data_IF_822281575942
#
_entry.id   IF_822281575942
#
_cell.length_a   1.000
_cell.length_b   1.000
_cell.length_c   1.000
_cell.angle_alpha   90.00
_cell.angle_beta   90.00
_cell.angle_gamma   90.00
#
_symmetry.space_group_name_H-M   'P 1'
#
loop_
_entity.id
_entity.type
_entity.pdbx_description
1 polymer ?
#
# COMPACT_ATOMS: atom_id res chain seq x y z
N UNK A 1 5.02 -5.59 4.90
CA UNK A 1 5.14 -6.91 5.92
C UNK A 1 5.10 -6.88 6.96
N UNK A 2 4.77 -7.62 8.10
CA UNK A 2 4.93 -7.07 9.75
C UNK A 2 6.40 -6.69 10.17
N UNK A 3 6.53 -5.81 10.74
CA UNK A 3 7.57 -5.52 11.51
C UNK A 3 8.06 -4.03 10.43
N UNK A 4 7.76 -3.74 9.51
CA UNK A 4 8.00 -2.49 8.10
C UNK A 4 7.75 -1.49 9.18
N UNK A 5 8.94 -0.54 9.72
CA UNK A 5 8.66 0.56 10.67
C UNK A 5 7.87 1.74 9.68
N UNK A 6 7.76 1.51 8.35
CA UNK A 6 7.26 2.50 7.18
C UNK A 6 5.59 2.34 7.30
N UNK A 7 5.09 0.96 7.73
CA UNK A 7 3.47 0.79 7.47
C UNK A 7 2.62 1.52 7.86
N UNK A 8 2.83 1.82 9.40
CA UNK A 8 1.79 3.50 9.60
C UNK A 8 1.77 4.86 9.30
N UNK A 9 3.29 4.93 8.57
CA UNK A 9 3.09 6.17 7.89
C UNK A 9 2.56 6.00 6.12
N UNK A 10 2.59 4.85 5.50
CA UNK A 10 2.40 5.04 4.36
C UNK A 10 0.93 4.53 4.22
N UNK A 11 -0.12 3.69 5.48
CA UNK A 11 -1.27 3.66 5.50
C UNK A 11 -1.74 5.44 5.79
N UNK A 12 -1.16 6.35 7.03
CA UNK A 12 -1.91 7.22 6.69
C UNK A 12 -1.78 8.41 5.38
N UNK A 13 -0.43 8.04 4.89
CA UNK A 13 -0.43 9.16 3.64
C UNK A 13 -1.45 8.55 2.30
N UNK A 14 -2.08 7.22 2.62
CA UNK A 14 -3.12 6.54 1.81
C UNK A 14 -4.61 6.88 2.20
N UNK A 15 -4.80 7.08 3.74
CA UNK A 15 -5.86 7.56 4.20
C UNK A 15 -5.96 9.20 3.85
N UNK A 16 -4.82 9.81 3.67
CA UNK A 16 -4.86 11.45 3.06
C UNK A 16 -5.59 11.62 1.37
N UNK A 17 -4.82 10.73 0.87
CA UNK A 17 -4.93 10.69 -0.47
C UNK A 17 -6.09 10.12 -0.98
N UNK A 18 -7.07 9.36 0.06
CA UNK A 18 -8.07 9.17 0.16
C UNK A 18 -9.08 9.95 0.20
N UNK A 19 -9.37 11.09 1.27
CA UNK A 19 -9.84 12.23 1.78
C UNK A 19 -10.42 13.66 1.16
N UNK A 20 -8.99 13.42 0.18
CA UNK A 20 -8.54 14.67 -1.09
C UNK A 20 -9.38 14.10 -2.20
N UNK A 21 -9.82 12.70 -2.39
CA UNK A 21 -10.92 12.86 -3.61
C UNK A 21 -11.76 13.37 -3.45
N UNK A 22 -12.97 14.03 -4.25
CA UNK A 22 -13.80 14.20 -4.36
C UNK A 22 -15.23 13.26 -3.55
N UNK A 23 -16.08 13.63 -3.25
CA UNK A 23 -17.50 13.08 -2.69
C UNK A 23 -16.67 11.68 -1.04
N UNK A 24 -15.24 11.95 -0.77
CA UNK A 24 -14.88 11.12 0.18
C UNK A 24 -15.17 11.47 1.52
N UNK A 25 -16.46 11.67 2.38
CA UNK A 25 -16.24 12.33 3.39
C UNK A 25 -15.49 11.66 4.57
N UNK A 26 -15.19 10.33 4.85
CA UNK A 26 -14.47 9.75 5.94
C UNK A 26 -13.61 8.25 4.74
N UNK A 27 -12.04 8.00 5.81
CA UNK A 27 -11.46 6.87 4.76
C UNK A 27 -11.13 6.42 6.25
N UNK A 28 -11.18 5.05 6.32
CA UNK A 28 -10.29 4.03 7.23
C UNK A 28 -9.22 3.29 6.61
N UNK A 29 -8.44 2.70 6.58
CA UNK A 29 -6.98 2.48 6.18
C UNK A 29 -6.65 1.05 7.16
N UNK A 30 -6.46 0.50 7.29
CA UNK A 30 -6.53 -1.13 7.76
C UNK A 30 -5.07 -1.53 7.47
N UNK A 31 -4.14 -2.18 8.03
CA UNK A 31 -3.11 -3.03 7.92
C UNK A 31 -3.43 -4.48 7.86
N UNK A 32 -3.25 -4.90 6.69
CA UNK A 32 -3.86 -6.61 7.30
C UNK A 32 -2.87 -7.37 6.95
N UNK A 33 -2.38 -8.87 7.11
CA UNK A 33 -1.57 -9.90 7.14
C UNK A 33 -2.15 -10.92 6.36
N UNK A 34 -3.67 -11.26 6.16
CA UNK A 34 -3.97 -12.35 5.03
C UNK A 34 -4.97 -12.15 4.64
N UNK A 35 -4.31 -12.18 3.25
CA UNK A 35 -3.72 -13.23 2.22
C UNK A 35 -2.11 -12.89 2.27
N UNK A 36 -1.34 -13.09 2.89
CA UNK A 36 -0.06 -12.68 2.49
C UNK A 36 0.48 -11.95 1.57
N UNK A 37 1.05 -10.77 1.55
CA UNK A 37 1.93 -10.25 0.09
C UNK A 37 2.86 -10.97 0.20
N UNK A 38 2.80 -11.09 -1.23
CA UNK A 38 4.17 -11.80 -2.33
C UNK A 38 4.77 -10.99 -2.94
N UNK A 39 6.23 -10.92 -3.81
CA UNK A 39 6.61 -10.40 -4.32
C UNK A 39 5.81 -10.37 -6.23
N UNK A 40 5.28 -11.64 -6.01
CA UNK A 40 4.63 -11.70 -7.56
C UNK A 40 3.49 -11.09 -7.60
N UNK A 41 3.27 -9.89 -6.66
CA UNK A 41 1.92 -8.88 -6.91
C UNK A 41 2.29 -8.12 -7.59
N UNK A 42 3.91 -7.69 -7.60
CA UNK A 42 4.44 -6.36 -7.95
C UNK A 42 4.09 -6.59 -9.85
N UNK A 43 3.52 -5.50 -10.45
CA UNK A 43 3.35 -5.67 -11.74
C UNK A 43 4.41 -5.91 -12.54
N UNK A 44 4.66 -6.18 -13.76
CA UNK A 44 5.55 -6.37 -14.96
C UNK A 44 6.55 -5.21 -14.94
N UNK A 45 6.07 -3.73 -15.10
CA UNK A 45 6.47 -2.39 -15.14
C UNK A 45 7.31 -2.69 -13.77
N UNK A 46 6.75 -2.77 -12.59
CA UNK A 46 6.97 -2.72 -11.16
C UNK A 46 8.76 -3.65 -10.80
N UNK A 47 8.72 -4.82 -11.34
CA UNK A 47 9.76 -5.98 -11.58
C UNK A 47 10.57 -5.33 -12.19
N UNK A 48 10.82 -5.18 -13.25
CA UNK A 48 11.71 -4.44 -14.39
C UNK A 48 12.60 -2.92 -13.54
N UNK A 49 11.69 -2.15 -13.13
CA UNK A 49 12.25 -0.75 -12.68
C UNK A 49 13.04 -1.35 -11.50
N UNK A 50 12.97 -2.56 -10.54
CA UNK A 50 13.08 -3.07 -9.39
C UNK A 50 14.50 -4.23 -9.83
N UNK A 51 14.52 -4.11 -11.21
CA UNK A 51 15.62 -5.45 -11.37
C UNK A 51 15.49 -6.63 -11.23
N UNK A 52 14.21 -7.34 -11.01
CA UNK A 52 13.50 -8.23 -10.85
C UNK A 52 12.92 -9.52 -11.87
N UNK A 53 13.63 -9.06 -12.78
CA UNK A 53 13.26 -9.45 -14.31
C UNK A 53 13.74 -10.58 -14.31
#
# INVERSE_FOLDING_TARGET
APGCGMGSVIAGDAQQKLLYLPGVEAADVEIVWDPPWHQSMITAEGRRILGLE
#
